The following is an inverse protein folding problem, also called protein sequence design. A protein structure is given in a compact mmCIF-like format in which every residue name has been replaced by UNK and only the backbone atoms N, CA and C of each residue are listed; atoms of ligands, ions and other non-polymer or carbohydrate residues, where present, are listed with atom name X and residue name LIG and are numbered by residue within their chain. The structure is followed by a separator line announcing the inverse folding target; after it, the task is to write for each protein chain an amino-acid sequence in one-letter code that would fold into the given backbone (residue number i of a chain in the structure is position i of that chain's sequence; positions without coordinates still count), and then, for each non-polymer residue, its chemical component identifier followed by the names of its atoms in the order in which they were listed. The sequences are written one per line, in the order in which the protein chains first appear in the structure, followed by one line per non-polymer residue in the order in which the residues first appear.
data_IF_568549200012
#
_entry.id   IF_568549200012
#
_cell.length_a   1.000
_cell.length_b   1.000
_cell.length_c   1.000
_cell.angle_alpha   90.00
_cell.angle_beta   90.00
_cell.angle_gamma   90.00
#
_symmetry.space_group_name_H-M   'P 1'
#
loop_
_entity.id
_entity.type
_entity.pdbx_description
1 polymer ?
#
# COMPACT_ATOMS: atom_id res chain seq x y z
N UNK A 1 14.43 -2.89 15.94
CA UNK A 1 13.41 -3.59 15.62
C UNK A 1 12.31 -2.35 15.00
N UNK A 2 11.04 -2.51 14.61
CA UNK A 2 9.84 -2.01 14.23
C UNK A 2 9.13 -1.45 15.49
N UNK A 3 9.14 0.00 15.43
CA UNK A 3 8.02 0.60 16.48
C UNK A 3 6.52 0.66 16.20
N UNK A 4 5.99 0.01 16.78
CA UNK A 4 4.33 0.71 16.32
C UNK A 4 3.87 1.80 17.12
N UNK A 5 3.30 2.11 15.84
CA UNK A 5 2.44 3.97 16.01
C UNK A 5 0.75 3.46 15.65
N UNK A 6 0.50 4.33 16.38
CA UNK A 6 -1.39 3.65 16.03
C UNK A 6 -1.61 5.05 15.50
N UNK A 7 -2.50 4.31 14.52
CA UNK A 7 -3.55 5.34 14.25
C UNK A 7 -4.70 6.21 14.93
N UNK A 8 -4.94 7.87 14.05
CA UNK A 8 -5.89 8.19 14.57
C UNK A 8 -7.28 7.60 14.75
N UNK A 9 -7.96 7.72 15.63
CA UNK A 9 -8.68 6.84 15.48
C UNK A 9 -10.15 7.68 15.00
N UNK A 10 -10.30 8.37 14.38
CA UNK A 10 -11.08 8.92 13.46
C UNK A 10 -11.30 8.77 11.79
N UNK A 11 -12.66 9.09 11.67
CA UNK A 11 -12.50 8.85 10.04
C UNK A 11 -11.36 9.77 9.07
N UNK A 12 -11.17 9.19 8.22
CA UNK A 12 -9.81 9.68 7.21
C UNK A 12 -8.46 9.53 8.35
N UNK A 13 -8.27 8.60 8.83
CA UNK A 13 -7.15 8.23 9.61
C UNK A 13 -5.94 8.94 8.72
N UNK A 14 -4.90 9.41 9.39
CA UNK A 14 -3.21 9.16 9.03
C UNK A 14 -2.30 8.58 9.62
N UNK A 15 -1.56 7.84 9.17
CA UNK A 15 -0.75 6.81 9.13
C UNK A 15 0.77 6.89 8.91
N UNK A 16 1.53 7.21 9.12
CA UNK A 16 2.06 8.12 10.97
C UNK A 16 1.91 9.50 10.58
N UNK A 17 1.91 10.56 11.40
CA UNK A 17 2.26 12.25 11.10
C UNK A 17 3.18 12.66 10.39
N UNK A 18 3.99 12.00 9.77
CA UNK A 18 5.56 12.51 9.48
C UNK A 18 5.84 11.32 8.36
N UNK A 19 6.79 11.46 7.63
CA UNK A 19 7.63 10.56 6.52
C UNK A 19 8.23 9.61 7.60
N UNK A 20 7.96 8.17 7.02
CA UNK A 20 8.95 7.45 7.18
C UNK A 20 9.60 7.20 6.44
N UNK A 21 10.79 6.28 6.54
CA UNK A 21 12.19 5.49 5.27
C UNK A 21 10.91 4.17 5.43
N UNK A 22 12.47 3.37 4.74
CA UNK A 22 12.32 1.86 4.67
C UNK A 22 11.96 1.35 6.35
N UNK A 23 11.73 0.39 6.31
CA UNK A 23 11.46 -0.67 7.27
C UNK A 23 10.26 -0.52 8.03
N UNK A 24 9.19 -0.37 7.71
CA UNK A 24 7.70 -0.59 7.60
C UNK A 24 6.43 -1.60 7.58
N UNK A 25 5.96 -1.91 8.24
CA UNK A 25 4.71 -2.53 8.28
C UNK A 25 3.46 -2.30 8.41
N UNK A 26 2.93 -1.48 7.27
CA UNK A 26 1.42 -1.09 7.87
C UNK A 26 0.20 -2.52 7.67
N UNK A 27 -0.70 -2.74 8.49
CA UNK A 27 -1.17 -3.77 8.69
C UNK A 27 -3.04 -3.66 9.15
N UNK A 28 -4.15 -4.19 8.76
CA UNK A 28 -4.89 -3.63 8.87
C UNK A 28 -5.75 -5.39 8.59
N UNK A 29 -6.88 -5.45 9.41
CA UNK A 29 -8.11 -6.31 9.16
C UNK A 29 -9.20 -6.00 8.09
N UNK A 30 -9.58 -6.86 6.79
CA UNK A 30 -10.61 -6.29 6.02
C UNK A 30 -11.53 -6.81 5.49
N UNK A 31 -12.87 -6.68 5.94
CA UNK A 31 -13.64 -7.26 5.53
C UNK A 31 -14.21 -6.63 3.36
N UNK A 32 -13.91 -7.76 2.54
CA UNK A 32 -13.71 -7.12 1.40
C UNK A 32 -15.23 -7.05 1.03
N UNK A 33 -15.78 -5.53 -0.30
CA UNK A 33 -17.07 -5.38 -0.74
C UNK A 33 -16.60 -5.30 -1.66
N UNK A 34 -17.61 -5.10 -2.99
CA UNK A 34 -17.72 -4.88 -4.69
C UNK A 34 -17.12 -3.99 -4.87
N UNK A 35 -15.91 -3.78 -4.61
CA UNK A 35 -14.88 -1.84 -5.06
C UNK A 35 -14.84 -1.65 -6.01
N UNK A 36 -15.74 -0.54 -6.71
CA UNK A 36 -15.29 0.03 -8.38
C UNK A 36 -13.90 0.40 -8.79
N UNK A 37 -13.37 -0.40 -9.65
CA UNK A 37 -11.84 0.22 -10.52
C UNK A 37 -11.36 1.59 -10.12
N UNK A 38 -10.45 1.56 -9.47
CA UNK A 38 -9.94 2.88 -8.93
C UNK A 38 -10.34 3.36 -7.63
N UNK A 39 -11.26 2.04 -7.20
CA UNK A 39 -11.28 2.98 -5.42
C UNK A 39 -9.66 2.63 -4.90
N UNK A 40 -9.79 3.86 -3.84
CA UNK A 40 -8.47 4.67 -3.39
C UNK A 40 -8.75 3.87 -2.00
N UNK A 41 -7.65 3.19 -0.89
CA UNK A 41 -7.55 3.31 0.49
C UNK A 41 -6.78 4.38 0.91
N UNK A 42 -6.02 4.73 0.74
CA UNK A 42 -5.04 5.66 1.05
C UNK A 42 -4.17 7.05 0.19
N UNK A 43 -4.42 7.98 0.50
CA UNK A 43 -3.38 9.24 -0.26
C UNK A 43 -2.45 9.39 0.67
N UNK A 44 -1.17 9.84 -0.23
CA UNK A 44 0.21 10.36 0.52
C UNK A 44 0.56 11.06 -0.70
N UNK A 45 1.76 11.94 0.22
CA UNK A 45 2.53 12.57 -1.04
C UNK A 45 2.88 12.33 -2.55
N UNK A 46 2.18 12.81 -3.46
CA UNK A 46 2.25 12.49 -4.80
C UNK A 46 2.02 10.87 -5.01
N UNK A 47 1.25 9.95 -4.22
CA UNK A 47 1.06 8.39 -4.51
C UNK A 47 -0.08 8.38 -4.01
N UNK A 48 -0.86 7.24 -4.62
CA UNK A 48 -2.18 6.59 -4.04
C UNK A 48 -1.85 5.48 -3.82
N UNK A 49 -2.66 4.42 -2.70
CA UNK A 49 -2.94 3.23 -2.31
C UNK A 49 -4.34 2.92 -2.80
N UNK A 50 -4.38 1.84 -3.91
CA UNK A 50 -5.85 1.54 -4.47
C UNK A 50 -5.96 -0.17 -3.34
N UNK A 51 -7.40 -0.17 -3.05
CA UNK A 51 -7.98 -1.19 -3.08
C UNK A 51 -8.32 -2.02 -3.80
N UNK A 52 -8.85 -1.15 -5.15
CA UNK A 52 -9.05 -1.58 -6.55
C UNK A 52 -8.59 -0.95 -7.44
N UNK A 53 -7.38 -1.33 -7.99
CA UNK A 53 -6.50 -0.05 -9.11
C UNK A 53 -7.41 -0.21 -10.61
N UNK A 54 -7.38 0.69 -10.97
CA UNK A 54 -8.21 1.23 -12.21
C UNK A 54 -7.78 0.54 -13.43
N UNK A 55 -7.11 -0.50 -13.57
CA UNK A 55 -6.85 -1.06 -14.62
C UNK A 55 -7.04 -2.80 -14.22
N UNK A 56 -6.24 -3.04 -13.34
CA UNK A 56 -6.93 -4.22 -13.26
C UNK A 56 -8.09 -4.96 -11.85
N UNK A 57 -8.57 -3.90 -10.97
CA UNK A 57 -9.13 -4.13 -9.87
C UNK A 57 -8.40 -4.70 -8.89
N UNK A 58 -7.26 -5.06 -9.18
CA UNK A 58 -5.95 -5.38 -7.50
C UNK A 58 -5.43 -4.05 -6.83
N UNK A 59 -5.17 -5.05 -5.10
CA UNK A 59 -4.49 -4.42 -4.75
C UNK A 59 -3.25 -3.65 -5.18
N UNK A 60 -2.92 -2.75 -5.09
CA UNK A 60 -1.42 -1.66 -5.58
C UNK A 60 -1.43 -0.31 -5.33
N UNK A 61 -0.59 0.35 -6.16
CA UNK A 61 0.02 1.58 -5.41
C UNK A 61 0.36 2.59 -6.52
N UNK A 62 -0.04 3.99 -6.76
CA UNK A 62 0.57 4.27 -7.94
C UNK A 62 1.71 5.61 -7.45
N UNK A 63 2.97 5.75 -7.95
CA UNK A 63 4.18 6.36 -7.06
C UNK A 63 4.79 7.26 -8.78
N UNK A 64 4.93 7.98 -8.61
CA UNK A 64 5.60 8.75 -9.42
C UNK A 64 5.46 8.39 -11.40
N UNK A 65 4.35 8.27 -11.22
CA UNK A 65 3.52 7.46 -12.67
C UNK A 65 3.05 6.53 -13.22
N UNK A 66 4.04 5.72 -12.46
CA UNK A 66 4.39 4.12 -12.33
C UNK A 66 2.68 3.63 -11.51
N UNK A 67 2.20 2.98 -12.10
CA UNK A 67 1.22 1.70 -11.28
C UNK A 67 1.99 0.41 -10.82
N UNK A 68 2.57 0.26 -9.44
CA UNK A 68 2.57 -1.13 -9.11
C UNK A 68 1.52 -1.56 -8.12
N UNK A 69 1.47 -3.27 -8.74
CA UNK A 69 0.35 -3.86 -8.48
C UNK A 69 0.72 -5.26 -7.77
N UNK A 70 0.20 -5.67 -6.43
CA UNK A 70 0.75 -7.01 -5.89
C UNK A 70 -0.24 -7.99 -6.70
N UNK A 71 -1.09 -7.96 -7.84
CA UNK A 71 -1.41 -9.42 -8.31
C UNK A 71 -2.33 -10.23 -7.39
N UNK A 72 -2.95 -9.26 -6.49
CA UNK A 72 -4.06 -10.10 -5.68
C UNK A 72 -5.58 -9.08 -5.36
N UNK A 73 -6.65 -9.25 -5.53
CA UNK A 73 -7.57 -9.14 -5.68
C UNK A 73 -8.26 -9.45 -4.01
N UNK A 74 -8.80 -8.40 -3.31
CA UNK A 74 -9.82 -8.93 -1.98
C UNK A 74 -11.12 -9.10 -3.09
N UNK A 75 -12.07 -10.09 -2.40
CA UNK A 75 -12.85 -10.16 -2.93
C UNK A 75 -14.00 -9.78 -1.90
N UNK A 76 -15.71 -9.72 -3.21
CA UNK A 76 -16.40 -9.09 -1.97
C UNK A 76 -16.55 -10.70 -1.25
N UNK A 77 -17.26 -10.03 0.49
CA UNK A 77 -17.16 -10.71 1.49
C UNK A 77 -15.75 -11.93 2.18
N UNK A 78 -14.86 -11.41 1.46
CA UNK A 78 -13.53 -12.03 1.91
C UNK A 78 -13.03 -11.45 3.10
N UNK A 79 -12.33 -12.09 4.16
CA UNK A 79 -12.21 -11.62 5.45
C UNK A 79 -10.51 -11.73 5.41
N UNK A 80 -9.60 -11.21 5.90
CA UNK A 80 -8.51 -11.06 5.40
C UNK A 80 -7.66 -10.42 6.74
N UNK A 81 -6.51 -10.45 6.99
CA UNK A 81 -5.51 -9.77 7.62
C UNK A 81 -4.70 -9.28 6.42
N UNK A 82 -4.13 -8.19 6.41
CA UNK A 82 -3.56 -7.74 5.21
C UNK A 82 -2.26 -6.81 5.53
N UNK A 83 -0.98 -7.19 5.28
CA UNK A 83 -0.30 -6.83 5.68
C UNK A 83 1.00 -6.03 4.42
N UNK A 84 1.66 -4.90 4.79
CA UNK A 84 2.49 -4.62 3.59
C UNK A 84 3.91 -3.92 4.37
N UNK A 85 4.84 -4.80 3.83
CA UNK A 85 6.01 -4.17 4.77
C UNK A 85 7.18 -3.70 3.36
N UNK A 86 8.15 -2.61 3.95
CA UNK A 86 8.99 -2.57 2.99
C UNK A 86 10.15 -2.20 3.86
N UNK A 87 11.07 -2.72 2.60
CA UNK A 87 12.77 -2.25 3.19
C UNK A 87 13.31 -1.49 1.72
N UNK A 88 14.54 -1.19 1.87
CA UNK A 88 14.71 -0.21 0.67
C UNK A 88 15.33 -1.13 -0.45
N UNK A 89 14.52 -2.46 -0.84
CA UNK A 89 14.45 -3.24 -1.51
C UNK A 89 13.52 -3.60 -2.07
N UNK A 90 12.81 -4.17 -1.33
CA UNK A 90 11.45 -5.11 -1.68
C UNK A 90 10.25 -4.74 -0.58
N UNK A 91 8.94 -4.42 -1.19
CA UNK A 91 7.75 -4.12 -1.18
C UNK A 91 6.68 -5.90 -0.91
N UNK A 92 6.60 -5.80 -0.04
CA UNK A 92 6.03 -7.34 0.44
C UNK A 92 4.22 -7.26 0.88
N UNK A 93 3.59 -8.19 -0.24
CA UNK A 93 2.16 -8.31 0.80
C UNK A 93 1.82 -9.40 1.28
N UNK A 94 1.40 -9.48 2.24
CA UNK A 94 0.68 -10.65 3.42
C UNK A 94 -0.03 -10.59 3.14
N UNK A 95 -1.15 -11.84 3.05
CA UNK A 95 -2.50 -11.95 3.15
C UNK A 95 -2.44 -13.02 4.43
N UNK A 96 -2.91 -12.72 5.72
CA UNK A 96 -2.93 -13.56 6.93
C UNK A 96 -1.82 -14.32 7.48
N UNK A 97 -1.02 -13.31 7.02
CA UNK A 97 0.61 -13.93 7.48
C UNK A 97 1.13 -14.82 6.91
N UNK A 98 0.61 -14.78 5.42
CA UNK A 98 2.00 -15.54 3.89
C UNK A 98 2.15 -14.43 3.21
N UNK A 99 3.37 -14.12 2.58
CA UNK A 99 3.77 -13.69 1.89
C UNK A 99 3.05 -14.13 0.13
N UNK A 100 2.48 -13.36 0.08
CA UNK A 100 1.82 -13.05 -1.64
C UNK A 100 2.07 -12.96 -2.60
N UNK A 101 3.15 -11.79 -2.55
CA UNK A 101 3.78 -10.91 -3.70
C UNK A 101 4.92 -10.39 -3.08
N UNK A 102 5.82 -9.84 -3.85
CA UNK A 102 6.80 -8.95 -3.70
C UNK A 102 7.12 -8.51 -4.94
N UNK A 103 7.35 -7.12 -4.58
CA UNK A 103 7.56 -6.23 -5.54
C UNK A 103 8.81 -5.78 -5.31
N UNK A 104 10.24 -6.16 -6.20
CA UNK A 104 11.48 -6.08 -6.22
C UNK A 104 11.97 -5.03 -6.38
N UNK A 105 13.33 -4.19 -6.88
CA UNK A 105 13.68 -2.98 -7.21
C UNK A 105 13.66 -3.19 -8.58
N UNK A 106 12.80 -2.40 -9.54
CA UNK A 106 13.03 -2.01 -10.46
C UNK A 106 13.92 -1.63 -11.50
N UNK A 107 14.60 -1.55 -12.60
CA UNK A 107 15.50 -0.87 -13.18
C UNK A 107 14.90 -0.03 -14.68
N UNK A 108 14.92 1.78 -13.72
CA UNK A 108 13.90 2.00 -15.41
C UNK A 108 14.98 2.79 -15.72
N UNK A 109 14.33 3.16 -17.13
CA UNK A 109 15.41 3.47 -18.27
C UNK A 109 15.00 5.41 -18.55
N UNK A 110 15.37 6.37 -18.55
CA UNK A 110 15.21 7.59 -19.02
C UNK A 110 16.05 8.03 -20.04
N UNK A 111 15.74 8.94 -20.55
CA UNK A 111 16.74 9.59 -21.67
C UNK A 111 16.90 9.36 -23.08
N UNK A 112 15.90 8.66 -23.27
CA UNK A 112 16.01 7.52 -24.23
C UNK A 112 16.57 6.11 -24.31
N UNK A 113 16.57 5.65 -23.25
CA UNK A 113 17.64 4.78 -22.71
C UNK A 113 18.81 4.90 -22.43
N UNK A 114 19.14 6.07 -22.53
CA UNK A 114 20.76 6.15 -22.20
C UNK A 114 20.99 6.14 -20.63
N UNK A 115 19.99 6.36 -19.93
CA UNK A 115 20.21 6.93 -18.55
C UNK A 115 19.49 5.62 -17.79
N UNK A 116 19.81 5.00 -17.12
CA UNK A 116 18.97 4.39 -15.53
C UNK A 116 19.03 4.75 -14.32
N UNK A 117 17.56 4.42 -13.46
CA UNK A 117 18.23 4.44 -11.50
C UNK A 117 17.32 3.17 -11.25
N UNK A 118 17.84 2.43 -10.51
CA UNK A 118 17.01 2.02 -9.73
C UNK A 118 15.52 2.38 -8.57
N UNK A 119 14.35 1.82 -9.05
CA UNK A 119 12.92 2.33 -8.95
C UNK A 119 12.84 1.47 -7.56
N UNK A 120 12.90 2.23 -6.15
CA UNK A 120 12.28 1.01 -5.21
C UNK A 120 10.57 1.33 -4.76
N UNK A 121 9.79 0.35 -5.29
CA UNK A 121 8.61 0.36 -5.09
C UNK A 121 8.21 0.11 -3.74
N UNK A 122 7.75 1.43 -3.36
CA UNK A 122 7.39 1.69 -1.75
C UNK A 122 5.98 2.39 -1.58
N UNK A 123 5.40 1.88 -0.71
CA UNK A 123 4.55 3.23 0.12
C UNK A 123 5.53 4.55 0.66
N UNK A 124 4.47 5.44 0.18
CA UNK A 124 5.08 6.64 1.00
C UNK A 124 4.05 7.81 2.07
N UNK A 125 4.87 7.81 3.10
CA UNK A 125 3.89 7.89 4.30
C UNK A 125 3.86 9.86 4.50
N UNK A 126 3.19 10.12 5.08
CA UNK A 126 2.13 9.68 5.54
C UNK A 126 1.13 9.12 4.59
N UNK A 127 0.15 8.11 5.10
CA UNK A 127 -1.18 7.83 4.49
C UNK A 127 -1.98 7.99 5.14
N UNK A 128 -2.73 8.83 4.27
CA UNK A 128 -4.16 9.53 4.60
C UNK A 128 -5.41 8.41 4.27
N UNK A 129 -6.12 8.15 4.67
CA UNK A 129 -7.23 7.11 4.45
C UNK A 129 -8.48 7.77 3.87
N UNK A 130 -8.80 7.45 2.83
CA UNK A 130 -9.60 8.51 2.17
C UNK A 130 -11.14 8.15 2.33
N UNK A 131 -11.76 7.27 2.64
CA UNK A 131 -13.03 7.08 3.47
C UNK A 131 -13.89 6.61 2.34
N UNK A 132 -13.62 6.74 1.00
CA UNK A 132 -14.57 6.42 -0.02
C UNK A 132 -14.73 5.12 -0.35
N UNK A 133 -14.81 4.34 0.43
CA UNK A 133 -14.37 2.57 -0.11
C UNK A 133 -15.71 1.96 0.54
N UNK A 134 -16.32 0.82 0.13
CA UNK A 134 -17.65 0.19 0.57
C UNK A 134 -16.74 -0.81 1.79
N UNK A 135 -15.63 -1.42 1.35
CA UNK A 135 -14.91 -2.49 2.22
C UNK A 135 -14.45 -1.98 3.52
N UNK A 136 -14.79 -2.44 4.61
CA UNK A 136 -14.52 -2.49 6.78
C UNK A 136 -12.99 -2.73 6.82
N UNK A 137 -12.55 -1.54 7.42
CA UNK A 137 -11.42 -1.54 7.76
C UNK A 137 -11.01 -1.48 9.18
N UNK A 138 -10.15 -2.47 10.08
CA UNK A 138 -10.32 -2.66 10.97
C UNK A 138 -9.02 -3.33 11.26
N UNK A 139 -8.19 -2.25 12.65
CA UNK A 139 -7.18 -2.81 13.27
C UNK A 139 -6.32 -2.33 12.26
N UNK A 140 -6.12 -1.39 12.52
CA UNK A 140 -5.49 -0.48 11.29
C UNK A 140 -4.14 0.08 12.74
N UNK A 141 -2.78 -0.36 11.84
CA UNK A 141 -1.74 -0.61 12.44
C UNK A 141 -0.47 -0.26 11.94
N UNK A 142 0.96 0.41 12.26
CA UNK A 142 1.62 0.72 11.68
C UNK A 142 2.96 0.90 12.25
N UNK A 143 3.70 -0.30 11.91
CA UNK A 143 5.00 -0.53 12.37
C UNK A 143 6.25 0.37 11.81
N UNK A 144 7.28 0.83 12.43
CA UNK A 144 8.20 1.14 11.73
C UNK A 144 9.68 1.34 12.44
N UNK A 145 10.80 1.97 11.53
CA UNK A 145 12.13 1.74 12.53
C UNK A 145 11.94 3.68 13.08
#
# INVERSE_FOLDING_TARGET
GLVYEQAAVTPNRTLPYREIGYNYLVSFDIKGADEAKGTELFRSPDALFYLSDPISGMLGFARDGYLNTFNYRIMPGEHATVGISGDNRVTRLHINGKIVEELNIQKRFYNGGKDSMNYVRTLVFPLQETGNFKSQITNLKVYHQ
#
